data_IF_298381868048
#
_entry.id   IF_298381868048
#
_cell.length_a   1.000
_cell.length_b   1.000
_cell.length_c   1.000
_cell.angle_alpha   90.00
_cell.angle_beta   90.00
_cell.angle_gamma   90.00
#
_symmetry.space_group_name_H-M   'P 1'
#
loop_
_entity.id
_entity.type
_entity.pdbx_description
1 polymer ?
#
# COMPACT_ATOMS: atom_id res chain seq x y z
N UNK A 1 0.01 4.91 -14.57
CA UNK A 1 0.21 6.40 -14.20
C UNK A 1 -0.25 7.34 -13.74
N UNK A 2 0.00 7.60 -12.89
CA UNK A 2 -1.55 8.76 -13.04
C UNK A 2 -1.48 9.78 -13.46
N UNK A 3 -2.83 9.86 -14.07
CA UNK A 3 -3.17 11.17 -14.72
C UNK A 3 -3.24 12.05 -14.08
N UNK A 4 -2.23 13.41 -14.05
CA UNK A 4 -1.70 14.43 -14.04
C UNK A 4 -3.26 14.76 -13.55
N UNK A 5 -3.58 14.13 -12.07
CA UNK A 5 -4.30 15.48 -11.45
C UNK A 5 -4.04 16.86 -11.68
N UNK A 6 -4.50 17.42 -12.81
CA UNK A 6 -4.14 19.07 -13.27
C UNK A 6 -4.79 20.02 -11.55
N UNK A 7 -3.88 19.99 -10.78
CA UNK A 7 -4.01 20.90 -9.92
C UNK A 7 -4.46 22.17 -10.58
N UNK A 8 -5.67 22.82 -9.76
CA UNK A 8 -5.88 24.18 -9.95
C UNK A 8 -4.28 25.11 -10.08
N UNK A 9 -4.47 25.78 -10.56
CA UNK A 9 -3.28 26.55 -10.86
C UNK A 9 -3.28 27.74 -9.93
N UNK A 10 -4.10 27.56 -9.05
CA UNK A 10 -4.80 28.52 -8.23
C UNK A 10 -4.37 28.30 -6.89
N UNK A 11 -3.66 26.74 -6.34
CA UNK A 11 -3.77 25.78 -5.21
C UNK A 11 -2.07 26.62 -4.75
N UNK A 12 -2.30 27.19 -3.82
CA UNK A 12 -0.94 27.33 -2.96
C UNK A 12 1.06 26.61 -3.07
N UNK A 13 1.55 26.65 -3.66
CA UNK A 13 2.63 25.83 -4.30
C UNK A 13 3.36 24.96 -2.96
N UNK A 14 3.12 25.79 -1.74
CA UNK A 14 3.11 24.75 -0.53
C UNK A 14 2.62 24.06 0.05
N UNK A 15 1.33 24.18 -0.10
CA UNK A 15 0.57 23.05 -0.25
C UNK A 15 0.38 21.91 -0.71
N UNK A 16 0.44 21.97 -2.29
CA UNK A 16 0.72 21.06 -3.09
C UNK A 16 2.09 20.54 -2.77
N UNK A 17 3.42 20.95 -2.29
CA UNK A 17 4.30 20.07 -2.19
C UNK A 17 3.96 19.29 -0.62
N UNK A 18 3.72 19.86 0.10
CA UNK A 18 3.18 19.10 1.19
C UNK A 18 2.22 17.85 0.79
N UNK A 19 0.86 17.93 0.34
CA UNK A 19 0.33 17.24 -0.57
C UNK A 19 1.11 15.87 -0.63
N UNK A 20 2.06 16.21 -1.93
CA UNK A 20 2.79 15.12 -2.65
C UNK A 20 3.70 14.91 -1.36
N UNK A 21 4.69 15.37 -0.64
CA UNK A 21 5.34 15.13 0.29
C UNK A 21 4.61 13.81 1.12
N UNK A 22 3.20 14.39 1.41
CA UNK A 22 2.65 13.42 2.91
C UNK A 22 2.44 12.28 1.83
N UNK A 23 1.62 12.25 0.71
CA UNK A 23 1.40 11.36 0.30
C UNK A 23 2.31 10.47 -0.28
N UNK A 24 3.85 10.77 -0.42
CA UNK A 24 4.86 9.75 -1.00
C UNK A 24 5.44 9.17 0.54
N UNK A 25 5.67 9.61 1.73
CA UNK A 25 5.43 9.16 2.71
C UNK A 25 4.79 8.10 3.54
N UNK A 26 3.55 8.00 2.97
CA UNK A 26 2.61 7.29 3.64
C UNK A 26 2.16 6.20 2.63
N UNK A 27 3.06 5.96 1.41
CA UNK A 27 2.61 5.06 0.13
C UNK A 27 3.47 4.20 -0.15
N UNK A 28 5.13 5.13 0.22
CA UNK A 28 5.85 3.92 0.29
C UNK A 28 5.43 2.52 0.97
N UNK A 29 6.22 1.57 0.57
CA UNK A 29 6.42 -0.21 1.50
C UNK A 29 7.04 0.44 2.57
N UNK A 30 6.26 -0.07 3.55
CA UNK A 30 6.76 -0.79 4.83
C UNK A 30 7.97 -1.80 4.83
N UNK A 31 8.70 -1.57 5.63
CA UNK A 31 10.06 -2.73 5.70
C UNK A 31 9.40 -3.78 6.48
N UNK A 32 10.05 -5.28 6.83
CA UNK A 32 9.34 -6.33 7.05
C UNK A 32 9.06 -6.32 8.54
N UNK A 33 8.98 -4.97 9.82
CA UNK A 33 9.15 -4.75 10.90
C UNK A 33 7.72 -3.93 10.86
N UNK A 34 6.94 -3.84 9.62
CA UNK A 34 6.22 -2.76 9.25
C UNK A 34 6.08 -1.36 9.62
N UNK A 35 7.82 -0.87 9.63
CA UNK A 35 8.32 -0.03 9.64
C UNK A 35 8.27 1.60 8.74
N UNK A 36 8.58 2.54 9.04
CA UNK A 36 9.10 3.51 7.86
C UNK A 36 10.78 3.28 7.68
N UNK A 37 11.13 2.80 6.08
CA UNK A 37 12.57 2.81 6.11
C UNK A 37 13.42 4.08 6.34
N UNK A 38 14.24 4.12 7.16
CA UNK A 38 15.01 5.28 7.27
C UNK A 38 15.61 6.80 6.14
N UNK A 39 15.05 6.58 5.16
CA UNK A 39 15.16 7.36 4.22
C UNK A 39 13.46 8.20 4.43
N UNK A 40 13.16 7.70 4.65
CA UNK A 40 11.36 7.94 4.58
C UNK A 40 11.13 9.16 5.26
N UNK A 41 10.57 10.87 5.17
CA UNK A 41 9.63 11.42 6.38
C UNK A 41 11.02 11.78 7.80
N UNK A 42 12.38 12.12 6.76
CA UNK A 42 13.47 12.28 7.68
C UNK A 42 13.69 14.00 8.26
N UNK A 43 13.00 14.42 7.00
CA UNK A 43 12.08 15.70 7.01
C UNK A 43 10.44 16.23 8.22
N UNK A 44 10.26 14.82 8.73
CA UNK A 44 8.70 15.05 9.10
C UNK A 44 8.77 16.57 10.22
N UNK A 45 9.61 16.64 10.82
CA UNK A 45 9.76 17.81 11.98
C UNK A 45 9.58 19.06 10.90
N UNK A 46 9.44 19.07 10.49
CA UNK A 46 8.68 20.48 8.86
C UNK A 46 7.45 20.73 8.79
N UNK A 47 6.46 19.53 9.13
CA UNK A 47 5.47 19.73 8.35
C UNK A 47 4.33 19.22 9.53
N UNK A 48 5.31 18.52 10.82
CA UNK A 48 4.21 17.92 11.59
C UNK A 48 4.46 18.24 12.76
N UNK A 49 3.77 18.68 13.63
CA UNK A 49 4.22 19.15 14.97
C UNK A 49 4.59 17.32 15.95
N UNK A 50 5.47 17.49 16.93
CA UNK A 50 5.13 16.45 17.98
C UNK A 50 3.95 16.39 18.68
N UNK A 51 3.26 15.23 19.00
CA UNK A 51 2.72 15.07 20.20
C UNK A 51 3.59 14.75 21.52
N UNK A 52 2.51 14.32 22.83
CA UNK A 52 2.91 14.04 23.95
C UNK A 52 3.52 12.60 23.87
N UNK A 53 3.72 12.02 23.21
CA UNK A 53 4.03 10.50 22.98
C UNK A 53 4.84 10.21 21.88
N UNK A 54 4.49 10.95 20.75
CA UNK A 54 5.48 10.51 19.47
C UNK A 54 5.73 11.64 18.66
N UNK A 55 7.05 11.51 18.95
CA UNK A 55 7.89 12.63 17.41
C UNK A 55 7.26 12.44 16.27
N UNK A 56 7.29 13.80 15.20
CA UNK A 56 6.95 13.53 14.08
C UNK A 56 7.16 12.42 13.21
N UNK A 57 8.15 11.69 13.24
CA UNK A 57 8.64 11.06 12.35
C UNK A 57 7.40 9.20 12.52
N UNK A 58 7.35 9.25 14.14
CA UNK A 58 6.92 8.29 14.46
C UNK A 58 5.22 8.66 13.94
N UNK A 59 4.62 9.84 14.04
CA UNK A 59 3.35 9.86 13.82
C UNK A 59 3.13 9.62 12.17
N UNK A 60 3.82 10.14 11.42
CA UNK A 60 3.79 9.50 9.64
C UNK A 60 4.04 8.34 9.74
N UNK A 61 4.54 7.22 10.12
CA UNK A 61 4.91 5.77 10.52
C UNK A 61 3.43 5.46 10.95
N UNK A 62 2.79 5.99 11.75
CA UNK A 62 1.58 5.58 11.85
C UNK A 62 0.26 5.61 10.91
N UNK A 63 0.61 6.85 10.33
CA UNK A 63 -0.32 6.97 8.89
C UNK A 63 0.12 5.98 7.51
N UNK A 64 1.02 5.45 7.75
CA UNK A 64 1.96 4.53 6.72
C UNK A 64 1.11 3.50 6.97
N UNK A 65 1.14 3.06 8.20
CA UNK A 65 1.36 1.46 8.75
C UNK A 65 -0.53 1.72 8.65
N UNK A 66 -1.16 2.75 8.86
CA UNK A 66 -3.16 2.36 8.43
C UNK A 66 -2.98 2.60 7.31
N UNK A 67 -2.53 3.29 6.28
CA UNK A 67 -3.03 2.52 4.99
C UNK A 67 -2.52 1.74 4.41
N UNK A 68 -1.52 0.96 4.26
CA UNK A 68 -0.52 -0.08 3.92
C UNK A 68 -1.93 -1.11 5.09
N UNK A 69 -2.43 -1.30 5.64
CA UNK A 69 -3.18 -2.32 6.75
C UNK A 69 -4.79 -2.05 5.92
N UNK A 70 -5.25 -0.74 5.43
CA UNK A 70 -6.54 -0.68 4.86
C UNK A 70 -6.20 -1.34 3.68
N UNK A 71 -4.70 -1.36 2.92
CA UNK A 71 -5.40 -1.80 1.28
C UNK A 71 -4.59 -3.67 1.58
N UNK A 72 -4.11 -4.27 2.36
CA UNK A 72 -4.01 -5.84 3.13
C UNK A 72 -5.40 -5.94 3.20
N UNK A 73 -6.60 -5.41 3.41
CA UNK A 73 -7.32 -6.21 4.42
C UNK A 73 -8.19 -5.57 3.12
N UNK A 74 -8.53 -4.52 2.34
CA UNK A 74 -8.95 -4.50 1.12
C UNK A 74 -9.07 -5.62 0.11
N UNK A 75 -7.72 -6.30 0.09
CA UNK A 75 -7.48 -7.56 -0.61
C UNK A 75 -7.64 -8.77 0.00
N UNK A 76 -7.56 -9.16 1.10
CA UNK A 76 -8.33 -10.26 2.39
C UNK A 76 -10.03 -9.86 1.71
N UNK A 77 -10.76 -8.87 1.57
CA UNK A 77 -12.24 -9.01 1.41
C UNK A 77 -12.26 -9.07 0.23
N UNK A 78 -11.37 -9.09 -0.42
CA UNK A 78 -11.79 -9.36 -2.42
C UNK A 78 -11.21 -11.20 -2.39
N UNK A 79 -10.36 -11.37 -1.83
CA UNK A 79 -9.71 -12.44 -1.93
C UNK A 79 -9.83 -14.02 -0.87
N UNK A 80 -11.08 -13.70 -0.07
CA UNK A 80 -10.89 -14.60 0.94
C UNK A 80 -10.65 -16.06 1.02
N UNK A 81 -11.01 -16.78 -0.28
CA UNK A 81 -10.17 -18.09 -0.36
C UNK A 81 -9.14 -18.02 -0.47
N UNK A 82 -8.64 -17.48 -1.37
CA UNK A 82 -7.10 -17.33 -1.41
C UNK A 82 -6.09 -17.17 -0.44
N UNK A 83 -7.13 -16.37 0.40
CA UNK A 83 -5.95 -15.85 1.70
C UNK A 83 -6.39 -17.24 2.43
N UNK A 84 -7.51 -18.25 3.13
CA UNK A 84 -7.42 -19.05 3.12
C UNK A 84 -6.37 -20.30 2.84
N UNK A 85 -6.52 -20.80 1.88
CA UNK A 85 -5.70 -21.61 1.27
C UNK A 85 -4.21 -21.58 1.42
N UNK A 86 -3.93 -20.30 1.65
CA UNK A 86 -2.27 -19.68 1.58
C UNK A 86 -1.74 -19.47 3.07
N UNK A 87 -3.15 -18.58 3.97
CA UNK A 87 -2.60 -18.42 5.01
C UNK A 87 -2.79 -16.90 5.28
N UNK A 88 -3.12 -16.08 6.39
CA UNK A 88 -2.93 -14.76 6.52
C UNK A 88 -1.81 -14.15 6.47
N UNK A 89 -0.68 -14.71 6.67
CA UNK A 89 0.62 -14.10 6.88
C UNK A 89 1.86 -14.12 5.43
N UNK A 90 1.18 -15.52 5.37
CA UNK A 90 2.03 -16.27 3.83
C UNK A 90 1.22 -15.31 2.53
N UNK A 91 -0.03 -14.82 2.38
CA UNK A 91 -0.54 -14.37 1.71
C UNK A 91 -0.53 -12.74 2.20
N UNK A 92 0.15 -12.19 2.84
CA UNK A 92 0.47 -10.39 2.64
C UNK A 92 2.15 -10.80 2.51
N UNK A 93 2.77 -11.47 2.94
CA UNK A 93 4.16 -11.76 2.54
C UNK A 93 4.89 -12.08 1.09
N UNK A 94 3.84 -12.96 0.59
CA UNK A 94 4.08 -13.49 -0.75
C UNK A 94 3.18 -12.90 -1.67
N UNK A 95 2.07 -12.74 -1.74
CA UNK A 95 1.25 -12.60 -2.78
C UNK A 95 1.10 -10.48 -2.28
N UNK A 96 0.20 -10.09 -1.30
CA UNK A 96 -0.39 -9.08 -1.37
C UNK A 96 0.77 -7.72 -1.36
N UNK A 97 1.85 -7.94 -0.75
CA UNK A 97 3.07 -7.05 -0.56
C UNK A 97 3.71 -6.78 -1.78
N UNK A 98 4.11 -8.16 -2.39
CA UNK A 98 4.84 -7.93 -3.49
C UNK A 98 3.86 -7.19 -4.95
N UNK A 99 2.46 -8.00 -4.92
CA UNK A 99 1.39 -7.47 -5.93
C UNK A 99 1.43 -5.46 -5.77
N UNK A 100 0.99 -5.31 -4.33
CA UNK A 100 1.11 -3.65 -3.71
C UNK A 100 2.47 -2.77 -4.64
N UNK A 101 3.55 -3.26 -4.29
CA UNK A 101 4.75 -2.72 -4.77
C UNK A 101 4.86 -2.41 -6.06
N UNK A 102 4.37 -3.67 -6.81
CA UNK A 102 3.97 -3.30 -8.19
C UNK A 102 2.80 -2.62 -8.74
N UNK A 103 1.58 -3.06 -8.14
CA UNK A 103 0.49 -2.18 -9.04
C UNK A 103 -0.35 -1.54 -7.26
N UNK A 104 0.19 -0.50 -6.99
CA UNK A 104 0.17 0.23 -5.70
C UNK A 104 -1.25 0.75 -6.52
N UNK A 105 -2.53 1.51 -5.59
CA UNK A 105 -3.70 2.03 -5.42
C UNK A 105 -3.55 3.05 -6.09
N UNK A 106 -4.15 3.29 -7.37
CA UNK A 106 -4.19 4.26 -8.55
C UNK A 106 -5.85 4.61 -8.21
N UNK A 107 -6.93 4.47 -7.43
CA UNK A 107 -7.83 4.42 -8.08
C UNK A 107 -8.28 5.20 -6.47
N UNK A 108 -9.70 5.53 -6.03
CA UNK A 108 -10.14 6.36 -5.05
C UNK A 108 -10.95 5.21 -4.21
N UNK A 109 -11.83 4.33 -5.11
CA UNK A 109 -12.16 2.89 -4.90
C UNK A 109 -11.90 1.86 -4.03
N UNK A 110 -11.20 1.22 -3.45
CA UNK A 110 -10.79 0.07 -2.81
C UNK A 110 -10.94 -1.16 -3.85
N UNK A 111 -12.06 -1.38 -4.26
CA UNK A 111 -12.86 -2.54 -4.53
C UNK A 111 -11.99 -2.74 -6.17
N UNK A 112 -11.26 -1.80 -6.65
CA UNK A 112 -10.17 -2.23 -7.83
C UNK A 112 -9.15 -2.45 -7.62
N UNK A 113 -8.93 -2.53 -6.31
CA UNK A 113 -7.11 -2.88 -5.86
C UNK A 113 -6.97 -3.96 -6.19
N UNK A 114 -7.49 -5.23 -6.51
CA UNK A 114 -7.03 -6.60 -6.92
C UNK A 114 -7.24 -6.75 -8.33
N UNK A 115 -7.80 -5.86 -8.82
CA UNK A 115 -8.09 -6.23 -10.38
C UNK A 115 -7.18 -7.15 -11.04
N UNK A 116 -6.01 -6.84 -10.82
CA UNK A 116 -4.21 -7.22 -11.75
C UNK A 116 -3.98 -8.53 -11.56
N UNK A 117 -4.68 -8.90 -9.90
CA UNK A 117 -3.96 -9.92 -9.02
C UNK A 117 -3.98 -11.45 -9.98
N UNK A 118 -5.20 -11.49 -10.38
CA UNK A 118 -5.40 -13.03 -11.19
C UNK A 118 -4.10 -12.73 -12.32
N UNK A 119 -3.88 -11.85 -12.85
CA UNK A 119 -2.48 -11.73 -14.08
C UNK A 119 -1.71 -11.59 -13.31
N UNK A 120 -1.30 -10.76 -12.22
CA UNK A 120 0.08 -11.14 -11.37
C UNK A 120 0.19 -12.46 -10.85
N UNK A 121 -0.63 -13.24 -10.24
CA UNK A 121 -0.34 -14.78 -9.76
C UNK A 121 0.24 -15.34 -11.25
N UNK A 122 -0.80 -15.19 -12.38
CA UNK A 122 -0.32 -16.08 -13.67
C UNK A 122 1.53 -16.03 -13.89
N UNK A 123 1.28 -14.79 -14.30
CA UNK A 123 2.84 -14.06 -14.84
C UNK A 123 4.20 -14.20 -13.86
N UNK A 124 3.82 -14.05 -12.16
CA UNK A 124 5.27 -13.32 -11.94
C UNK A 124 4.70 -14.74 -10.19
N UNK A 125 4.01 -15.12 -9.99
CA UNK A 125 4.15 -15.43 -8.36
C UNK A 125 4.69 -17.23 -8.87
N UNK A 126 5.59 -16.93 -7.66
CA UNK A 126 6.72 -18.61 -7.81
C UNK A 126 6.33 -19.33 -6.89
N UNK A 127 5.29 -19.41 -5.69
CA UNK A 127 5.24 -20.49 -5.05
C UNK A 127 4.63 -21.83 -5.51
N UNK A 128 4.91 -22.74 -4.58
CA UNK A 128 5.04 -23.86 -5.29
C UNK A 128 3.37 -24.23 -5.76
N UNK A 129 2.46 -24.01 -4.89
CA UNK A 129 0.68 -24.14 -5.02
C UNK A 129 0.34 -22.88 -5.96
N UNK A 130 0.84 -22.52 -6.97
CA UNK A 130 0.88 -21.40 -7.74
C UNK A 130 -0.31 -21.81 -8.67
N UNK A 131 -0.64 -23.09 -9.08
CA UNK A 131 -1.59 -23.20 -9.78
C UNK A 131 -3.02 -23.85 -9.12
N UNK A 132 -2.78 -23.85 -7.88
CA UNK A 132 -4.26 -23.79 -7.16
C UNK A 132 -4.24 -22.67 -6.92
N UNK A 133 -3.89 -21.56 -6.68
CA UNK A 133 -4.19 -20.16 -5.90
C UNK A 133 -4.51 -19.10 -7.39
N UNK A 134 -3.99 -19.84 -8.73
CA UNK A 134 -4.63 -19.18 -9.85
C UNK A 134 -5.54 -18.91 -10.09
N UNK A 135 -6.87 -21.06 -9.68
CA UNK A 135 -8.06 -21.19 -9.88
C UNK A 135 -8.77 -20.30 -8.57
N UNK A 136 -8.31 -20.37 -7.56
CA UNK A 136 -8.56 -19.63 -6.51
C UNK A 136 -8.68 -18.12 -6.42
N UNK A 137 -7.73 -17.26 -7.36
CA UNK A 137 -7.90 -15.98 -7.29
C UNK A 137 -9.22 -15.76 -8.40
N UNK A 138 -9.16 -16.81 -9.40
CA UNK A 138 -10.00 -16.55 -10.21
C UNK A 138 -11.56 -16.83 -9.95
N UNK A 139 -12.28 -17.38 -8.57
CA UNK A 139 -13.35 -17.47 -8.26
C UNK A 139 -13.98 -16.61 -7.02
N UNK A 140 -12.58 -15.96 -6.43
CA UNK A 140 -12.97 -15.10 -5.51
C UNK A 140 -13.14 -14.13 -6.25
#
# INVERSE_FOLDING_TARGET
>A
MWTITLYDAKVPHSLCHLQKWFAKAIVEPLDRESCLKNHVAHDADQYVFPSTTLNPRQRIELYSQQYWWRLLGALHKSFPLTVRLLGYTMFNQQIAQPYLVKFPSTHWSLSFLGCQLPKWIREEYQGDQKELLEQAVAVD
#
